data_IF_347708428813
#
_entry.id   IF_347708428813
#
_cell.length_a   1.000
_cell.length_b   1.000
_cell.length_c   1.000
_cell.angle_alpha   90.00
_cell.angle_beta   90.00
_cell.angle_gamma   90.00
#
_symmetry.space_group_name_H-M   'P 1'
#
loop_
_entity.id
_entity.type
_entity.pdbx_description
1 polymer ?
#
# COMPACT_ATOMS: atom_id res chain seq x y z
N UNK A 1 -2.12 6.40 -5.08
CA UNK A 1 -2.41 6.32 -5.84
C UNK A 1 -2.26 6.56 -7.35
N UNK A 2 -2.32 7.13 -8.52
CA UNK A 2 -2.85 6.07 -9.44
C UNK A 2 -2.09 4.80 -9.81
N UNK A 3 -0.92 5.15 -9.68
CA UNK A 3 -0.07 4.30 -9.84
C UNK A 3 0.85 3.18 -8.46
N UNK A 4 0.90 3.92 -7.40
CA UNK A 4 0.98 3.31 -6.73
C UNK A 4 0.05 3.19 -5.40
N UNK A 5 0.26 2.23 -4.10
CA UNK A 5 -0.58 2.30 -2.66
C UNK A 5 0.18 2.51 -1.66
N UNK A 6 -0.47 3.19 -0.64
CA UNK A 6 0.17 3.41 0.40
C UNK A 6 -1.06 2.72 1.52
N UNK A 7 -0.23 1.90 2.37
CA UNK A 7 -0.85 0.99 3.56
C UNK A 7 -0.06 1.58 4.88
N UNK A 8 -1.00 1.59 5.62
CA UNK A 8 -0.62 1.94 7.41
C UNK A 8 -1.13 1.01 7.78
N UNK A 9 -0.84 -0.18 8.50
CA UNK A 9 -1.01 -1.33 9.48
C UNK A 9 -0.14 -1.66 10.45
N UNK A 10 -0.57 -2.29 11.66
CA UNK A 10 0.22 -2.82 12.33
C UNK A 10 -0.15 -4.64 12.12
N UNK A 11 0.96 -4.89 12.21
CA UNK A 11 1.20 -6.58 12.22
C UNK A 11 0.91 -7.34 13.55
N UNK A 12 0.28 -8.63 13.59
CA UNK A 12 0.01 -9.32 14.50
C UNK A 12 1.51 -10.11 15.21
N UNK A 13 1.87 -10.07 16.23
CA UNK A 13 2.78 -11.13 16.65
C UNK A 13 4.29 -11.15 16.27
N UNK A 14 4.94 -12.22 15.62
CA UNK A 14 6.02 -12.15 14.88
C UNK A 14 5.81 -12.43 13.45
N UNK A 15 4.85 -11.54 12.77
CA UNK A 15 4.84 -11.62 11.54
C UNK A 15 5.88 -10.83 10.99
N UNK A 16 7.04 -11.69 9.81
CA UNK A 16 7.82 -11.25 8.95
C UNK A 16 7.42 -9.87 7.90
N UNK A 17 7.55 -8.66 8.32
CA UNK A 17 7.04 -7.59 7.52
C UNK A 17 7.73 -8.33 6.06
N UNK A 18 8.95 -8.56 5.89
CA UNK A 18 9.30 -8.91 4.44
C UNK A 18 8.70 -10.09 3.80
N UNK A 19 8.27 -11.10 4.55
CA UNK A 19 7.18 -12.15 3.97
C UNK A 19 6.07 -11.80 3.81
N UNK A 20 5.43 -10.77 4.49
CA UNK A 20 3.82 -10.20 4.55
C UNK A 20 3.80 -9.27 3.39
N UNK A 21 4.81 -8.26 3.03
CA UNK A 21 5.01 -7.02 1.85
C UNK A 21 4.96 -8.00 0.59
N UNK A 22 6.07 -9.45 0.42
CA UNK A 22 5.96 -9.88 -0.15
C UNK A 22 4.54 -10.63 -1.00
N UNK A 23 4.31 -11.43 0.04
CA UNK A 23 3.15 -11.85 0.10
C UNK A 23 1.87 -11.24 -0.27
N UNK A 24 1.33 -9.38 -0.02
CA UNK A 24 0.54 -8.71 -0.70
C UNK A 24 0.59 -8.62 -2.05
N UNK A 25 2.34 -8.14 -2.70
CA UNK A 25 2.68 -8.10 -3.49
C UNK A 25 2.13 -8.81 -4.90
N UNK A 26 2.73 -10.22 -4.51
CA UNK A 26 2.20 -11.57 -5.42
C UNK A 26 1.19 -11.85 -5.37
N UNK A 27 0.39 -11.45 -4.48
CA UNK A 27 -1.16 -12.21 -4.79
C UNK A 27 -1.92 -10.94 -5.02
N UNK A 28 -2.12 -9.63 -5.30
CA UNK A 28 -2.46 -9.03 -5.72
C UNK A 28 -2.08 -8.54 -7.06
N UNK A 29 -0.88 -8.57 -7.70
CA UNK A 29 -0.20 -8.31 -8.99
C UNK A 29 -0.80 -9.97 -9.67
N UNK A 30 -1.17 -11.26 -9.46
CA UNK A 30 -1.98 -12.34 -9.93
C UNK A 30 -3.16 -11.90 -10.53
N UNK A 31 -4.22 -11.39 -8.82
CA UNK A 31 -5.33 -11.37 -9.20
C UNK A 31 -5.62 -9.68 -10.04
N UNK A 32 -4.89 -8.83 -10.10
CA UNK A 32 -4.88 -7.86 -10.73
C UNK A 32 -4.66 -8.17 -12.43
N UNK A 33 -3.35 -8.56 -12.92
CA UNK A 33 -3.04 -9.34 -14.18
C UNK A 33 -4.10 -10.18 -14.69
N UNK A 34 -4.95 -10.95 -13.67
CA UNK A 34 -5.86 -12.07 -14.07
C UNK A 34 -6.94 -11.25 -14.78
N UNK A 35 -7.34 -10.42 -14.18
CA UNK A 35 -8.59 -8.83 -13.85
C UNK A 35 -7.93 -7.98 -15.76
N UNK A 36 -7.15 -8.03 -15.62
CA UNK A 36 -6.48 -7.29 -16.90
C UNK A 36 -5.95 -8.00 -18.19
N UNK A 37 -6.20 -9.27 -18.17
CA UNK A 37 -5.66 -10.29 -19.31
C UNK A 37 -4.43 -10.16 -19.19
N UNK A 38 -3.54 -9.50 -18.59
CA UNK A 38 -2.13 -9.51 -18.43
C UNK A 38 -0.97 -10.65 -17.73
N UNK A 39 0.16 -10.81 -18.21
CA UNK A 39 0.80 -11.80 -17.32
C UNK A 39 2.20 -10.95 -17.40
N UNK A 40 3.05 -11.51 -16.14
CA UNK A 40 4.24 -10.74 -15.92
C UNK A 40 4.32 -9.60 -14.32
N UNK A 41 5.32 -9.45 -14.72
CA UNK A 41 5.56 -8.34 -12.99
C UNK A 41 4.82 -6.92 -12.98
N UNK A 42 3.90 -6.87 -12.10
CA UNK A 42 2.94 -5.70 -12.10
C UNK A 42 3.42 -4.71 -11.04
N UNK A 43 3.55 -4.72 -10.00
CA UNK A 43 4.53 -4.01 -9.18
C UNK A 43 5.82 -3.85 -9.23
N UNK A 44 6.37 -2.64 -9.15
CA UNK A 44 7.90 -2.14 -8.94
C UNK A 44 9.23 -3.53 -7.90
N UNK A 45 10.21 -3.28 -7.92
CA UNK A 45 10.72 -4.66 -6.94
C UNK A 45 10.94 -4.01 -6.37
N UNK A 46 11.60 -3.01 -5.59
CA UNK A 46 11.73 -1.99 -4.61
C UNK A 46 10.31 -1.64 -3.82
N UNK A 47 9.85 -1.74 -2.67
CA UNK A 47 8.99 -0.74 -1.68
C UNK A 47 9.46 0.12 -1.24
N UNK A 48 8.75 1.29 -0.61
CA UNK A 48 8.96 1.86 0.21
C UNK A 48 8.78 1.63 2.02
N UNK A 49 8.94 1.13 2.54
CA UNK A 49 8.38 0.80 3.96
C UNK A 49 9.47 2.13 4.96
N UNK A 50 8.21 1.94 6.10
CA UNK A 50 8.90 2.89 7.44
C UNK A 50 8.28 2.27 8.21
N UNK A 51 9.29 2.45 9.49
CA UNK A 51 8.76 2.00 10.97
C UNK A 51 7.83 2.82 11.88
N UNK A 52 6.51 2.55 11.89
CA UNK A 52 5.99 3.60 13.01
C UNK A 52 6.49 3.30 14.62
N UNK A 53 7.07 4.08 15.17
CA UNK A 53 7.54 3.91 16.47
C UNK A 53 6.84 4.57 17.35
N UNK A 54 6.43 5.52 17.47
CA UNK A 54 5.29 6.20 18.50
C UNK A 54 3.82 6.67 17.67
N UNK A 55 2.66 6.76 18.85
CA UNK A 55 1.30 7.40 18.32
C UNK A 55 1.67 8.28 17.67
N UNK A 56 2.32 9.54 17.68
CA UNK A 56 2.61 10.74 16.96
C UNK A 56 2.89 10.43 15.57
N UNK A 57 3.85 9.70 15.26
CA UNK A 57 4.13 9.17 13.84
C UNK A 57 3.54 8.72 12.87
N UNK A 58 2.75 7.59 13.94
CA UNK A 58 1.55 6.97 13.23
C UNK A 58 0.12 8.32 12.80
N UNK A 59 0.18 9.30 13.90
CA UNK A 59 -0.70 10.37 13.27
C UNK A 59 -0.52 11.03 11.97
N UNK A 60 1.26 11.45 11.91
CA UNK A 60 1.47 12.18 10.57
C UNK A 60 1.31 11.38 9.83
N UNK A 61 1.88 9.89 9.59
CA UNK A 61 1.89 9.11 8.09
C UNK A 61 0.31 8.89 8.25
N UNK A 62 -0.55 9.20 9.09
CA UNK A 62 -1.98 8.70 8.93
C UNK A 62 -2.52 10.12 7.69
N UNK A 63 -2.06 11.45 8.35
CA UNK A 63 -2.37 12.71 7.65
C UNK A 63 -1.68 12.53 6.97
N UNK A 64 -0.96 12.29 6.31
CA UNK A 64 0.05 12.25 4.91
C UNK A 64 -0.67 11.43 4.34
N UNK A 65 -0.90 10.17 4.19
CA UNK A 65 -1.93 8.69 3.32
C UNK A 65 -3.43 9.78 3.20
N UNK A 66 -3.88 10.45 4.28
CA UNK A 66 -5.42 10.86 3.99
C UNK A 66 -5.37 12.33 3.17
N UNK A 67 -3.96 13.35 3.04
CA UNK A 67 -3.85 14.45 2.39
C UNK A 67 -3.15 13.68 0.72
N UNK A 68 -2.60 12.72 0.89
CA UNK A 68 -2.04 12.66 -0.83
C UNK A 68 -2.70 12.59 -1.88
N UNK A 69 -4.26 12.24 -2.01
CA UNK A 69 -5.48 12.42 -2.94
C UNK A 69 -5.65 13.69 -3.35
N UNK A 70 -5.17 14.88 -2.45
CA UNK A 70 -5.64 15.96 -2.61
C UNK A 70 -5.39 17.08 -4.47
N UNK A 71 -4.15 16.15 -4.66
CA UNK A 71 -3.76 16.52 -6.08
C UNK A 71 -4.11 16.11 -7.17
N UNK A 72 -4.98 14.98 -6.96
CA UNK A 72 -5.63 14.10 -8.02
C UNK A 72 -7.23 14.62 -8.20
N UNK A 73 -7.86 13.96 -9.15
CA UNK A 73 -9.03 14.34 -9.55
C UNK A 73 -10.27 12.98 -8.82
N UNK A 74 -11.30 13.47 -8.39
CA UNK A 74 -12.04 12.82 -7.75
C UNK A 74 -12.56 11.05 -8.73
N UNK A 75 -12.22 9.70 -8.35
CA UNK A 75 -12.63 8.63 -9.42
C UNK A 75 -10.97 8.15 -9.82
N UNK A 76 -9.85 9.49 -9.82
CA UNK A 76 -8.59 8.48 -10.13
C UNK A 76 -7.75 7.67 -8.63
N UNK A 77 -8.52 7.83 -7.41
CA UNK A 77 -8.34 7.14 -6.15
C UNK A 77 -9.11 6.55 -5.87
N UNK A 78 -8.39 5.87 -4.73
CA UNK A 78 -9.30 4.84 -3.28
C UNK A 78 -8.76 5.42 -2.51
N UNK A 79 -9.68 6.11 -1.85
CA UNK A 79 -8.82 5.99 -0.16
C UNK A 79 -10.16 5.29 0.83
N UNK A 80 -9.50 4.06 1.91
CA UNK A 80 -10.37 3.40 2.83
C UNK A 80 -10.02 4.49 4.07
N UNK A 81 -10.94 4.33 4.71
CA UNK A 81 -11.02 4.80 6.26
C UNK A 81 -11.48 3.93 6.81
N UNK A 82 -11.73 3.13 8.27
CA UNK A 82 -12.05 2.94 9.49
C UNK A 82 -12.32 3.78 10.44
#
# INVERSE_FOLDING_TARGET
MPNHVHLLVCLLGDTDLLKQCRSWKTFSARKINKVLGKAGRFWQEESFDHLVRSPEQFCVIQQYIRKNPNHLQKGEYFLYQI
#
